data_IF_850171128608
#
_entry.id   IF_850171128608
#
_cell.length_a   1.000
_cell.length_b   1.000
_cell.length_c   1.000
_cell.angle_alpha   90.00
_cell.angle_beta   90.00
_cell.angle_gamma   90.00
#
_symmetry.space_group_name_H-M   'P 1'
#
loop_
_entity.id
_entity.type
_entity.pdbx_description
1 polymer ?
#
# COMPACT_ATOMS: atom_id res chain seq x y z
N UNK A 1 -36.88 -8.06 8.16
CA UNK A 1 -35.28 -8.08 7.58
C UNK A 1 -35.21 -7.00 6.90
N UNK A 2 -35.57 -6.16 6.32
CA UNK A 2 -35.29 -4.86 5.54
C UNK A 2 -34.50 -4.01 6.28
N UNK A 3 -34.91 -3.60 7.23
CA UNK A 3 -34.46 -2.76 8.07
C UNK A 3 -33.10 -3.06 8.97
N UNK A 4 -32.68 -4.47 9.35
CA UNK A 4 -31.62 -4.86 9.54
C UNK A 4 -30.31 -5.01 8.59
N UNK A 5 -31.04 -5.39 7.29
CA UNK A 5 -30.01 -5.36 6.02
C UNK A 5 -29.30 -3.73 5.85
N UNK A 6 -29.82 -2.71 6.11
CA UNK A 6 -29.54 -1.54 5.65
C UNK A 6 -28.59 -0.94 6.70
N UNK A 7 -29.13 -1.19 8.23
CA UNK A 7 -27.91 -1.18 9.19
C UNK A 7 -26.41 -1.64 8.85
N UNK A 8 -26.18 -2.92 8.45
CA UNK A 8 -25.62 -3.44 8.30
C UNK A 8 -24.33 -3.20 7.43
N UNK A 9 -25.47 -2.92 5.75
CA UNK A 9 -24.72 -2.35 4.74
C UNK A 9 -24.17 -0.58 5.20
N UNK A 10 -24.71 -0.14 5.82
CA UNK A 10 -24.54 0.87 6.74
C UNK A 10 -22.64 0.91 7.31
N UNK A 11 -23.11 0.36 8.18
CA UNK A 11 -21.97 -0.30 9.12
C UNK A 11 -20.91 -0.57 7.96
N UNK A 12 -20.71 -1.48 6.92
CA UNK A 12 -19.72 -1.74 6.30
C UNK A 12 -18.72 -0.62 5.39
N UNK A 13 -20.31 0.29 4.71
CA UNK A 13 -19.58 1.46 4.36
C UNK A 13 -18.56 2.17 5.51
N UNK A 14 -19.46 2.29 6.41
CA UNK A 14 -18.37 3.16 7.44
C UNK A 14 -16.92 2.49 7.50
N UNK A 15 -17.42 0.86 7.96
CA UNK A 15 -15.87 0.22 7.88
C UNK A 15 -14.96 0.36 6.88
N UNK A 16 -15.38 0.31 6.10
CA UNK A 16 -14.70 -0.08 4.50
C UNK A 16 -13.85 1.97 4.51
N UNK A 17 -14.90 2.62 4.67
CA UNK A 17 -14.40 3.86 4.93
C UNK A 17 -13.63 4.32 5.48
N UNK A 18 -13.58 3.75 6.40
CA UNK A 18 -12.38 4.32 7.82
C UNK A 18 -10.78 3.93 7.51
N UNK A 19 -11.08 2.37 7.15
CA UNK A 19 -10.36 1.45 6.35
C UNK A 19 -9.03 1.92 5.54
N UNK A 20 -10.05 2.55 4.43
CA UNK A 20 -9.67 3.20 3.62
C UNK A 20 -9.12 4.87 4.03
N UNK A 21 -9.04 5.27 4.90
CA UNK A 21 -8.92 6.35 5.05
C UNK A 21 -7.47 6.60 6.69
N UNK A 22 -7.58 4.93 7.04
CA UNK A 22 -6.28 4.97 7.99
C UNK A 22 -5.18 4.40 7.01
N UNK A 23 -5.18 3.61 5.95
CA UNK A 23 -4.44 3.08 4.88
C UNK A 23 -3.09 4.44 4.37
N UNK A 24 -3.99 5.96 4.54
CA UNK A 24 -3.20 7.15 3.96
C UNK A 24 -1.86 7.12 5.42
N UNK A 25 -1.24 6.04 6.05
CA UNK A 25 -0.38 6.16 6.90
C UNK A 25 0.53 6.96 6.53
N UNK A 26 0.90 8.25 6.17
CA UNK A 26 1.95 8.89 6.03
C UNK A 26 3.44 8.16 5.83
N UNK A 27 3.88 7.39 4.70
CA UNK A 27 5.46 6.87 4.47
C UNK A 27 6.28 8.82 4.13
N UNK A 28 6.20 9.29 5.59
CA UNK A 28 6.74 10.51 6.08
C UNK A 28 8.07 10.36 5.43
N UNK A 29 8.93 10.30 4.73
CA UNK A 29 10.35 10.31 4.16
C UNK A 29 10.79 9.10 3.12
N UNK A 30 10.53 8.42 3.15
CA UNK A 30 11.64 7.53 2.02
C UNK A 30 11.19 8.24 0.50
N UNK A 31 12.14 8.50 -0.09
CA UNK A 31 12.54 8.44 -1.12
C UNK A 31 12.11 6.82 -1.92
N UNK A 32 11.06 7.34 -3.15
CA UNK A 32 10.88 6.33 -3.85
C UNK A 32 10.14 6.14 -4.68
N UNK A 33 9.48 5.47 -5.78
CA UNK A 33 8.12 5.32 -6.55
C UNK A 33 6.46 4.91 -5.59
N UNK A 34 7.30 4.29 -4.29
CA UNK A 34 6.23 3.44 -3.34
C UNK A 34 6.09 4.07 -2.63
N UNK A 35 5.77 5.74 -2.29
CA UNK A 35 5.38 6.61 -1.85
C UNK A 35 3.86 6.44 -1.50
N UNK A 36 2.95 5.87 -2.18
CA UNK A 36 1.77 5.71 -1.78
C UNK A 36 1.33 3.97 -1.25
N UNK A 37 2.21 3.60 -0.80
CA UNK A 37 1.66 2.31 0.30
C UNK A 37 1.68 1.16 -0.09
N UNK A 38 2.53 0.62 -1.06
CA UNK A 38 2.72 -1.13 -1.07
C UNK A 38 4.32 -1.40 -0.99
N UNK A 39 4.33 -2.00 0.27
CA UNK A 39 5.23 -2.59 0.66
C UNK A 39 6.08 -2.98 -0.49
N UNK A 40 7.74 -3.11 -0.41
CA UNK A 40 8.41 -3.90 -1.37
C UNK A 40 8.60 -5.46 -1.62
N UNK A 41 7.70 -6.02 -0.59
CA UNK A 41 7.31 -7.76 -0.74
C UNK A 41 6.00 -7.43 -1.98
N UNK A 42 5.03 -6.62 -1.95
CA UNK A 42 4.33 -6.65 -3.02
C UNK A 42 4.42 -6.28 -4.18
N UNK A 43 5.46 -5.93 -4.60
CA UNK A 43 6.24 -5.34 -6.22
C UNK A 43 7.18 -6.15 -6.28
N UNK A 44 7.81 -7.55 -5.75
CA UNK A 44 8.81 -8.22 -6.20
C UNK A 44 7.96 -9.18 -7.07
N UNK A 45 6.36 -9.28 -6.87
CA UNK A 45 5.74 -10.22 -8.23
C UNK A 45 5.88 -9.46 -9.93
N UNK A 46 6.33 -8.51 -9.71
CA UNK A 46 5.86 -7.07 -10.81
C UNK A 46 7.95 -7.37 -11.42
N UNK A 47 8.58 -7.42 -10.05
CA UNK A 47 10.08 -7.13 -10.51
C UNK A 47 10.71 -8.34 -11.96
N UNK A 48 11.33 -7.76 -12.91
CA UNK A 48 11.77 -9.00 -13.61
C UNK A 48 12.28 -9.20 -12.93
N UNK A 49 12.55 -10.69 -13.69
CA UNK A 49 13.42 -12.26 -13.06
C UNK A 49 14.56 -12.43 -12.24
N UNK A 50 14.97 -11.02 -12.13
CA UNK A 50 16.00 -10.99 -11.20
C UNK A 50 15.54 -9.43 -10.72
N UNK A 51 15.16 -10.07 -9.50
CA UNK A 51 14.52 -8.56 -8.56
C UNK A 51 16.05 -8.11 -7.84
N UNK A 52 16.48 -9.18 -7.48
CA UNK A 52 18.13 -8.21 -6.95
C UNK A 52 19.13 -7.10 -7.80
N UNK A 53 18.55 -7.10 -9.09
CA UNK A 53 19.40 -6.22 -10.27
C UNK A 53 18.12 -5.16 -10.04
N UNK A 54 16.79 -5.41 -9.83
CA UNK A 54 16.42 -3.65 -9.17
C UNK A 54 16.46 -2.87 -8.36
N UNK A 55 16.21 -3.81 -7.24
CA UNK A 55 16.77 -3.48 -5.84
C UNK A 55 17.84 -2.53 -5.81
N UNK A 56 19.00 -3.75 -6.38
CA UNK A 56 20.57 -2.65 -6.37
C UNK A 56 20.55 -1.82 -7.14
N UNK A 57 19.74 -1.37 -7.88
CA UNK A 57 19.08 0.27 -9.09
C UNK A 57 18.81 0.82 -8.29
N UNK A 58 17.33 0.48 -7.48
CA UNK A 58 16.79 0.99 -6.88
C UNK A 58 17.58 1.43 -5.53
N UNK A 59 18.61 1.03 -4.66
CA UNK A 59 19.65 1.56 -3.49
C UNK A 59 20.92 2.57 -4.19
N UNK A 60 20.92 2.45 -5.72
CA UNK A 60 21.49 3.59 -6.18
C UNK A 60 20.75 4.54 -6.66
N UNK A 61 19.34 4.66 -6.65
CA UNK A 61 18.82 5.83 -7.20
C UNK A 61 18.23 6.72 -5.80
N UNK A 62 17.79 5.83 -4.65
CA UNK A 62 17.09 6.41 -3.76
C UNK A 62 18.11 6.52 -2.43
N UNK A 63 18.87 5.66 -2.19
CA UNK A 63 20.22 5.14 -1.38
C UNK A 63 19.74 4.09 -0.78
N UNK A 64 20.47 3.87 0.38
CA UNK A 64 20.58 2.78 1.27
C UNK A 64 19.34 1.90 2.12
N UNK A 65 17.88 2.94 2.15
CA UNK A 65 16.68 2.58 2.77
C UNK A 65 15.58 3.42 1.50
N UNK A 66 15.05 2.36 1.34
CA UNK A 66 14.06 2.61 0.75
C UNK A 66 12.46 1.66 0.27
#
# INVERSE_FOLDING_TARGET
MEGTTLIIVALLIVLVSAWLSFSKGSVKGLPGPWTNGLPIIGSLPIMSSKPFVNLTELSKKLGPVY
#
